data_IF_742023173004
#
_entry.id   IF_742023173004
#
_cell.length_a   1.000
_cell.length_b   1.000
_cell.length_c   1.000
_cell.angle_alpha   90.00
_cell.angle_beta   90.00
_cell.angle_gamma   90.00
#
_symmetry.space_group_name_H-M   'P 1'
#
loop_
_entity.id
_entity.type
_entity.pdbx_description
1 polymer ?
#
# COMPACT_ATOMS: atom_id res chain seq x y z
N UNK A 1 25.24 50.39 3.89
CA UNK A 1 23.28 49.97 3.55
C UNK A 1 23.08 49.36 2.42
N UNK A 2 22.38 48.49 2.37
CA UNK A 2 22.11 47.07 1.26
C UNK A 2 20.70 46.56 2.08
N UNK A 3 19.51 46.83 1.31
CA UNK A 3 18.30 46.60 2.18
C UNK A 3 17.96 44.89 1.54
N UNK A 4 17.77 44.50 2.72
CA UNK A 4 17.47 42.79 2.77
C UNK A 4 16.16 42.58 1.39
N UNK A 5 16.28 41.42 0.84
CA UNK A 5 15.01 40.82 0.03
C UNK A 5 15.13 38.75 0.65
N UNK A 6 14.62 38.60 1.98
CA UNK A 6 14.47 37.58 2.04
C UNK A 6 13.19 36.94 2.00
N UNK A 7 12.82 36.35 1.01
CA UNK A 7 11.37 35.15 0.94
C UNK A 7 11.80 33.89 1.26
N UNK A 8 11.20 33.55 2.14
CA UNK A 8 11.14 32.22 2.49
C UNK A 8 9.44 31.46 2.57
N UNK A 9 9.86 30.50 2.06
CA UNK A 9 8.29 29.76 2.29
C UNK A 9 8.69 28.32 2.75
N UNK A 10 8.21 27.72 4.03
CA UNK A 10 8.17 27.25 4.83
C UNK A 10 7.40 25.51 5.07
N UNK A 11 8.00 24.49 5.24
CA UNK A 11 7.09 23.43 5.62
C UNK A 11 5.53 23.59 6.26
N UNK A 12 5.66 25.00 6.97
CA UNK A 12 4.05 25.66 7.06
C UNK A 12 3.28 25.81 5.99
N UNK A 13 4.06 25.47 4.48
CA UNK A 13 3.12 25.25 3.63
C UNK A 13 2.44 23.84 3.16
N UNK A 14 3.06 23.07 3.94
CA UNK A 14 2.31 21.49 3.79
C UNK A 14 1.13 21.48 5.19
N UNK A 15 1.54 22.06 6.88
CA UNK A 15 0.62 22.08 7.70
C UNK A 15 -0.70 23.42 7.17
N UNK A 16 -0.01 24.71 6.21
CA UNK A 16 -0.75 25.45 6.03
C UNK A 16 -2.06 24.76 4.88
N UNK A 17 -1.30 23.80 3.46
CA UNK A 17 -2.30 22.97 2.89
C UNK A 17 -3.43 21.89 3.48
N UNK A 18 -2.82 21.41 4.99
CA UNK A 18 -3.14 20.38 6.04
C UNK A 18 -4.46 21.18 6.57
N UNK A 19 -4.26 22.78 6.90
CA UNK A 19 -5.45 23.44 7.14
C UNK A 19 -6.45 24.10 6.39
N UNK A 20 -6.05 24.37 5.24
CA UNK A 20 -6.61 24.73 4.02
C UNK A 20 -7.99 23.97 3.59
N UNK A 21 -7.06 22.22 3.51
CA UNK A 21 -8.00 21.53 3.00
C UNK A 21 -9.29 21.29 4.17
N UNK A 22 -8.82 21.77 5.59
CA UNK A 22 -10.14 21.71 6.29
C UNK A 22 -11.26 22.38 6.57
N UNK A 23 -10.25 23.79 5.62
CA UNK A 23 -11.89 24.97 5.57
C UNK A 23 -12.47 24.59 4.24
N UNK A 24 -12.33 24.28 3.50
CA UNK A 24 -12.80 23.95 2.02
C UNK A 24 -13.80 22.36 1.90
N UNK A 25 -13.83 21.71 3.39
CA UNK A 25 -14.82 20.70 2.91
C UNK A 25 -16.22 20.78 4.08
N UNK A 26 -16.64 21.65 4.09
CA UNK A 26 -18.12 21.46 4.88
C UNK A 26 -19.29 22.66 4.84
N UNK A 27 -19.55 22.66 3.22
CA UNK A 27 -20.79 23.71 3.02
C UNK A 27 -21.88 22.58 1.84
N UNK A 28 -22.35 22.09 1.93
CA UNK A 28 -23.37 21.80 0.89
C UNK A 28 -24.53 21.12 1.87
N UNK A 29 -25.51 21.48 2.56
CA UNK A 29 -26.53 21.57 3.14
C UNK A 29 -27.53 20.66 2.26
N UNK A 30 -27.99 20.07 1.37
CA UNK A 30 -29.16 20.28 0.39
C UNK A 30 -29.67 18.33 -0.21
N UNK A 31 -29.98 17.11 -0.11
CA UNK A 31 -30.27 16.28 -0.37
C UNK A 31 -31.25 15.43 0.81
N UNK A 32 -32.51 15.70 0.68
CA UNK A 32 -33.69 15.32 1.48
C UNK A 32 -33.74 13.63 0.87
N UNK A 33 -33.24 12.94 1.57
CA UNK A 33 -34.08 11.46 1.25
C UNK A 33 -35.57 11.35 1.83
N UNK A 34 -36.38 10.57 1.20
CA UNK A 34 -37.81 10.63 1.28
C UNK A 34 -37.48 9.46 2.22
N UNK A 35 -38.79 9.48 3.62
CA UNK A 35 -38.63 8.71 4.34
C UNK A 35 -40.16 7.78 3.96
N UNK A 36 -40.14 6.61 3.43
CA UNK A 36 -41.36 5.53 3.71
C UNK A 36 -41.52 5.38 4.93
N UNK A 37 -42.80 5.48 5.07
CA UNK A 37 -43.96 4.97 6.41
C UNK A 37 -43.88 3.78 6.09
N UNK A 38 -43.61 2.96 7.34
CA UNK A 38 -44.92 1.87 8.08
C UNK A 38 -43.97 0.93 9.56
N UNK A 39 -44.82 1.15 10.75
CA UNK A 39 -45.91 0.72 10.52
C UNK A 39 -46.15 0.47 12.50
N UNK A 40 -46.83 0.96 13.04
CA UNK A 40 -46.88 0.62 14.35
C UNK A 40 -47.50 -0.63 14.36
N UNK A 41 -46.89 -1.62 15.38
CA UNK A 41 -47.16 -2.68 16.39
C UNK A 41 -45.89 -2.77 17.37
N UNK A 42 -47.18 -2.76 18.53
CA UNK A 42 -47.42 -3.10 19.66
C UNK A 42 -46.02 -3.56 20.77
N UNK A 43 -46.91 -3.14 22.46
CA UNK A 43 -45.47 -3.38 22.87
C UNK A 43 -46.17 -4.62 23.94
N UNK A 44 -45.14 -5.87 24.18
CA UNK A 44 -45.50 -6.20 25.05
C UNK A 44 -44.39 -6.93 25.94
N UNK A 45 -44.02 -6.72 27.21
CA UNK A 45 -43.18 -7.75 27.86
C UNK A 45 -42.60 -8.56 28.00
N UNK A 46 -41.30 -8.24 28.56
CA UNK A 46 -40.56 -9.17 29.41
C UNK A 46 -40.29 -10.34 29.27
N UNK A 47 -39.69 -10.82 28.95
CA UNK A 47 -39.23 -12.53 28.76
C UNK A 47 -37.61 -12.41 28.86
N UNK A 48 -36.54 -13.14 29.95
CA UNK A 48 -35.18 -13.23 29.44
C UNK A 48 -34.92 -13.70 28.00
N UNK A 49 -33.51 -13.12 27.90
CA UNK A 49 -33.15 -13.25 26.44
C UNK A 49 -32.00 -14.33 26.65
N UNK A 50 -31.69 -15.07 25.44
CA UNK A 50 -30.16 -16.27 26.03
C UNK A 50 -29.49 -15.42 25.63
N UNK A 51 -28.12 -15.66 26.15
CA UNK A 51 -26.73 -15.27 26.12
C UNK A 51 -26.48 -15.59 24.59
N UNK A 52 -26.85 -16.33 23.44
CA UNK A 52 -26.04 -16.53 22.43
C UNK A 52 -26.82 -15.75 21.29
N UNK A 53 -28.03 -14.77 21.42
CA UNK A 53 -27.96 -13.94 19.88
C UNK A 53 -26.89 -12.95 20.48
N UNK A 54 -27.26 -12.20 20.82
CA UNK A 54 -25.50 -10.73 21.24
C UNK A 54 -24.32 -10.98 20.43
N UNK A 55 -23.86 -12.30 21.04
CA UNK A 55 -22.42 -13.34 19.99
C UNK A 55 -23.02 -13.17 18.99
N UNK A 56 -23.86 -14.24 18.43
CA UNK A 56 -24.34 -14.12 16.49
C UNK A 56 -23.93 -12.67 16.14
N UNK A 57 -25.07 -11.93 17.22
CA UNK A 57 -24.95 -10.48 16.17
C UNK A 57 -24.07 -9.48 16.06
N UNK A 58 -22.90 -9.96 17.00
CA UNK A 58 -21.80 -8.58 17.20
C UNK A 58 -20.52 -9.89 16.23
N UNK A 59 -21.01 -11.55 15.79
CA UNK A 59 -19.93 -11.62 14.83
C UNK A 59 -20.66 -11.34 13.47
N UNK A 60 -21.51 -11.18 13.15
CA UNK A 60 -22.60 -10.69 11.70
C UNK A 60 -21.54 -9.28 11.48
N UNK A 61 -21.99 -8.36 12.27
CA UNK A 61 -21.99 -6.80 12.22
C UNK A 61 -19.89 -6.56 12.43
N UNK A 62 -19.20 -7.89 12.71
CA UNK A 62 -17.62 -7.60 12.77
C UNK A 62 -17.23 -8.00 11.16
N UNK A 63 -18.38 -9.05 10.39
CA UNK A 63 -18.13 -9.96 8.93
C UNK A 63 -18.27 -8.54 8.32
N UNK A 64 -19.74 -7.79 8.35
CA UNK A 64 -19.72 -6.56 7.47
C UNK A 64 -18.98 -5.09 7.29
N UNK A 65 -18.33 -5.41 9.06
CA UNK A 65 -17.97 -4.05 8.87
C UNK A 65 -15.78 -4.54 8.19
N UNK A 66 -15.88 -5.56 7.77
CA UNK A 66 -14.20 -5.65 7.25
C UNK A 66 -14.95 -6.24 6.09
N UNK A 67 -15.96 -6.11 5.58
CA UNK A 67 -16.06 -6.89 3.68
C UNK A 67 -16.26 -5.17 3.45
N UNK A 68 -16.98 -4.49 4.46
CA UNK A 68 -17.37 -2.72 3.67
C UNK A 68 -15.64 -2.15 3.89
N UNK A 69 -14.83 -1.96 4.67
CA UNK A 69 -13.57 -2.04 4.57
C UNK A 69 -12.29 -2.58 3.68
N UNK A 70 -12.84 -3.62 3.21
CA UNK A 70 -11.85 -4.50 2.00
C UNK A 70 -12.08 -3.69 0.38
N UNK A 71 -13.34 -3.54 0.77
CA UNK A 71 -14.38 -3.10 -0.24
C UNK A 71 -13.71 -1.40 -0.75
N UNK A 72 -13.85 -0.21 0.53
CA UNK A 72 -13.06 1.07 0.55
C UNK A 72 -11.86 0.58 0.02
N UNK A 73 -10.92 0.04 0.82
CA UNK A 73 -9.56 -0.39 0.31
C UNK A 73 -9.31 -0.06 -1.24
N UNK A 74 -10.17 -1.02 -1.32
CA UNK A 74 -9.65 -1.38 -3.12
C UNK A 74 -10.01 -0.01 -3.66
N UNK A 75 -11.13 0.58 -3.42
CA UNK A 75 -11.56 1.82 -4.22
C UNK A 75 -10.16 3.02 -4.06
N UNK A 76 -10.08 2.69 -2.76
CA UNK A 76 -8.81 3.98 -2.59
C UNK A 76 -7.73 3.49 -2.80
N UNK A 77 -7.36 2.33 -3.45
CA UNK A 77 -6.19 1.59 -4.30
C UNK A 77 -6.12 2.23 -5.12
N UNK A 78 -7.55 2.29 -5.95
CA UNK A 78 -7.50 2.56 -7.56
C UNK A 78 -6.96 3.61 -7.83
N UNK A 79 -7.11 4.75 -6.69
CA UNK A 79 -6.65 6.41 -6.97
C UNK A 79 -5.40 6.68 -6.63
N UNK A 80 -4.39 5.94 -5.98
CA UNK A 80 -3.09 5.80 -5.51
C UNK A 80 -2.26 5.16 -6.10
N UNK A 81 -0.82 5.62 -6.17
CA UNK A 81 0.49 4.84 -6.89
C UNK A 81 0.94 4.05 -5.86
N UNK A 82 0.58 3.76 -4.74
CA UNK A 82 1.26 3.25 -4.11
C UNK A 82 0.55 2.04 -2.98
N UNK A 83 0.73 0.78 -2.36
CA UNK A 83 -0.51 -0.27 -1.76
C UNK A 83 -0.55 0.76 -0.38
N UNK A 84 -1.76 0.91 -0.37
CA UNK A 84 -2.65 1.57 1.26
C UNK A 84 -2.18 0.16 2.52
N UNK A 85 -1.51 0.37 3.40
CA UNK A 85 -0.99 -0.48 4.64
C UNK A 85 -2.42 -0.10 5.48
N UNK A 86 -3.03 -1.24 5.99
CA UNK A 86 -3.74 -1.36 6.67
C UNK A 86 -3.77 -1.33 8.24
N UNK A 87 -4.05 -0.34 8.89
CA UNK A 87 -3.08 -0.88 10.24
C UNK A 87 -3.80 -1.91 11.17
N UNK A 88 -3.20 -3.01 11.80
CA UNK A 88 -3.32 -4.52 12.12
C UNK A 88 -4.05 -4.55 13.86
N UNK A 89 -3.90 -2.78 13.98
CA UNK A 89 -4.39 -2.30 15.40
C UNK A 89 -5.18 -1.10 15.60
N UNK A 90 -6.49 -1.45 15.88
CA UNK A 90 -7.30 0.00 16.47
C UNK A 90 -7.77 -0.36 17.76
N UNK A 91 -7.52 0.98 18.50
CA UNK A 91 -8.01 0.71 19.86
C UNK A 91 -9.91 0.44 19.91
N UNK A 92 -10.03 -0.39 21.07
CA UNK A 92 -11.41 -0.39 21.15
C UNK A 92 -12.08 0.54 21.35
N UNK A 93 -13.70 0.61 20.32
CA UNK A 93 -14.89 2.26 20.08
C UNK A 93 -14.27 2.62 19.25
N UNK A 94 -13.18 2.52 18.45
CA UNK A 94 -13.20 3.16 17.28
C UNK A 94 -13.60 2.37 16.24
N UNK A 95 -14.68 2.85 15.23
CA UNK A 95 -15.43 1.72 14.34
C UNK A 95 -14.73 2.69 12.94
N UNK A 96 -14.54 1.73 11.86
CA UNK A 96 -14.43 2.11 10.74
C UNK A 96 -15.08 3.17 10.08
N UNK A 97 -14.75 4.29 9.44
CA UNK A 97 -15.45 5.16 8.97
C UNK A 97 -15.82 4.80 7.44
N UNK A 98 -14.51 5.60 7.01
CA UNK A 98 -13.75 5.58 5.54
C UNK A 98 -13.03 4.99 5.12
N UNK A 99 -12.23 5.04 3.75
CA UNK A 99 -10.71 4.83 3.41
C UNK A 99 -10.80 5.84 2.05
N UNK A 100 -10.00 6.81 2.22
CA UNK A 100 -9.55 7.01 0.26
C UNK A 100 -8.52 7.06 0.62
N UNK A 101 -8.60 7.48 -1.21
CA UNK A 101 -7.40 7.48 -1.48
C UNK A 101 -6.93 8.80 -2.84
N UNK A 102 -6.35 9.91 -2.75
CA UNK A 102 -6.54 11.05 -3.59
C UNK A 102 -5.17 11.38 -4.29
N UNK A 103 -5.10 11.62 -5.20
CA UNK A 103 -3.98 12.02 -5.69
C UNK A 103 -3.99 13.93 -5.96
N UNK A 104 -2.93 14.65 -5.46
CA UNK A 104 -3.10 16.02 -5.43
C UNK A 104 -1.71 16.64 -6.43
N UNK A 105 -2.03 17.12 -7.57
CA UNK A 105 -1.02 17.51 -8.71
C UNK A 105 -0.69 19.39 -8.06
N UNK A 106 0.26 19.16 -7.17
CA UNK A 106 0.88 20.73 -6.18
C UNK A 106 1.95 21.64 -7.61
N UNK A 107 1.96 22.78 -7.24
CA UNK A 107 2.88 23.56 -8.18
C UNK A 107 4.44 22.87 -7.64
N UNK A 108 4.71 22.61 -6.53
CA UNK A 108 5.83 22.04 -6.18
C UNK A 108 6.34 20.15 -6.38
N UNK A 109 5.04 19.79 -5.72
CA UNK A 109 5.36 18.09 -5.43
C UNK A 109 4.08 18.14 -6.15
N UNK A 110 3.94 16.77 -6.94
CA UNK A 110 2.67 15.71 -6.74
C UNK A 110 2.68 14.45 -5.66
N UNK A 111 1.87 14.87 -5.06
CA UNK A 111 1.36 13.71 -4.06
C UNK A 111 0.03 12.35 -3.95
N UNK A 112 0.84 11.44 -3.82
CA UNK A 112 -0.26 10.72 -3.75
C UNK A 112 -0.99 10.59 -2.17
N UNK A 113 -1.79 10.46 -1.43
CA UNK A 113 -2.53 10.34 -0.15
C UNK A 113 -3.79 9.60 0.34
N UNK A 114 -3.16 8.52 0.52
CA UNK A 114 -4.57 7.36 1.41
C UNK A 114 -5.05 8.04 2.90
N UNK A 115 -6.18 7.81 2.83
CA UNK A 115 -6.49 8.42 4.40
C UNK A 115 -7.81 7.34 5.18
N UNK A 116 -7.55 6.58 5.79
CA UNK A 116 -8.58 5.89 6.77
C UNK A 116 -9.01 7.13 7.94
N UNK A 117 -10.22 6.49 8.01
CA UNK A 117 -11.02 7.84 8.96
C UNK A 117 -11.83 6.33 10.24
N UNK A 118 -11.85 6.36 11.51
CA UNK A 118 -12.31 5.57 12.55
C UNK A 118 -12.89 7.03 13.73
N UNK A 119 -14.22 6.16 14.21
CA UNK A 119 -15.14 6.92 15.12
C UNK A 119 -15.84 6.59 15.73
N UNK A 120 -15.49 7.14 17.46
CA UNK A 120 -15.66 6.28 18.67
C UNK A 120 -16.54 7.63 19.25
N UNK A 121 -17.69 7.54 18.78
CA UNK A 121 -18.63 8.71 19.21
C UNK A 121 -18.35 9.65 18.92
N UNK A 122 -17.82 10.88 19.65
CA UNK A 122 -17.30 12.46 18.95
C UNK A 122 -15.89 12.83 18.62
N UNK A 123 -15.46 11.46 19.10
CA UNK A 123 -13.94 11.51 18.60
C UNK A 123 -13.58 10.80 17.47
N UNK A 124 -12.55 11.31 16.55
CA UNK A 124 -11.77 10.92 15.64
C UNK A 124 -10.66 10.85 15.39
N UNK A 125 -10.72 9.85 14.64
CA UNK A 125 -8.93 9.03 14.60
C UNK A 125 -8.44 8.71 13.09
N UNK A 126 -7.79 9.61 12.28
CA UNK A 126 -7.25 8.88 11.22
C UNK A 126 -6.00 9.18 11.07
N UNK A 127 -5.79 7.89 9.99
CA UNK A 127 -4.51 7.53 10.08
C UNK A 127 -3.90 7.60 8.35
N UNK A 128 -3.10 8.59 8.33
CA UNK A 128 -2.60 9.38 6.60
C UNK A 128 -1.39 8.15 6.42
N UNK A 129 -1.56 7.98 5.20
CA UNK A 129 -0.38 7.43 4.16
C UNK A 129 0.05 8.62 2.74
N UNK A 130 1.24 9.14 2.97
CA UNK A 130 1.66 10.37 2.28
C UNK A 130 2.89 9.98 1.24
N UNK A 131 2.69 9.71 0.01
CA UNK A 131 3.86 9.30 -0.58
C UNK A 131 4.09 10.24 -1.97
N UNK A 132 5.18 11.25 -1.90
CA UNK A 132 5.83 12.13 -2.84
C UNK A 132 6.00 11.54 -3.99
N UNK A 133 5.30 11.67 -4.94
CA UNK A 133 4.97 10.78 -6.65
C UNK A 133 6.07 11.92 -7.36
N UNK A 134 6.10 12.99 -7.61
CA UNK A 134 6.98 13.93 -8.47
C UNK A 134 7.57 15.27 -7.89
N UNK A 135 8.73 15.74 -7.79
CA UNK A 135 9.11 16.90 -7.54
C UNK A 135 9.07 17.56 -8.74
N UNK A 136 8.91 18.84 -9.20
CA UNK A 136 9.27 19.42 -10.15
C UNK A 136 10.19 20.11 -10.61
N UNK A 137 11.02 20.97 -9.16
CA UNK A 137 11.83 21.84 -8.90
C UNK A 137 13.09 20.71 -7.62
N UNK A 138 13.82 21.11 -8.54
CA UNK A 138 15.30 20.43 -7.89
C UNK A 138 15.75 21.40 -6.93
N UNK A 139 15.56 22.76 -6.75
CA UNK A 139 16.06 23.96 -5.93
C UNK A 139 15.87 23.50 -4.23
N UNK A 140 17.33 23.27 -3.90
CA UNK A 140 17.08 22.80 -2.60
C UNK A 140 16.52 23.98 -2.13
N UNK A 141 15.80 24.37 -1.59
CA UNK A 141 15.14 25.78 -0.63
C UNK A 141 16.10 25.10 0.42
N UNK A 142 16.95 26.36 1.15
CA UNK A 142 17.73 26.71 2.05
C UNK A 142 16.74 26.61 3.82
N UNK A 143 17.18 24.84 3.85
CA UNK A 143 16.39 24.96 5.71
C UNK A 143 16.57 25.95 6.41
N UNK A 144 16.30 27.23 6.88
CA UNK A 144 16.09 27.32 8.03
C UNK A 144 14.66 26.83 8.69
N UNK A 145 14.94 25.53 9.05
CA UNK A 145 14.14 25.16 9.98
C UNK A 145 14.24 25.66 11.30
N UNK A 146 12.98 25.91 11.78
CA UNK A 146 12.72 26.15 13.53
C UNK A 146 13.38 24.98 14.09
N UNK A 147 14.16 25.01 15.29
CA UNK A 147 14.00 23.34 16.03
C UNK A 147 12.81 22.85 16.51
N UNK A 148 12.80 21.92 15.99
CA UNK A 148 11.85 20.79 15.98
C UNK A 148 11.55 20.78 17.39
N UNK A 149 10.48 20.90 17.96
CA UNK A 149 10.45 20.95 19.37
C UNK A 149 9.64 19.67 20.10
N UNK A 150 9.05 18.96 18.87
CA UNK A 150 7.98 18.07 19.14
C UNK A 150 9.00 17.08 20.08
N UNK A 151 8.21 16.30 20.66
CA UNK A 151 8.49 15.02 21.61
C UNK A 151 9.19 13.56 20.73
N UNK A 152 9.95 13.62 20.69
CA UNK A 152 11.11 12.27 20.09
C UNK A 152 10.31 10.78 21.17
N UNK A 153 9.65 10.16 20.12
CA UNK A 153 9.29 8.96 20.70
C UNK A 153 9.97 7.84 19.85
N UNK A 154 10.03 6.17 19.94
CA UNK A 154 10.72 5.24 19.22
C UNK A 154 8.95 4.48 18.77
N UNK A 155 9.27 4.07 17.43
CA UNK A 155 8.41 3.27 17.16
C UNK A 155 9.17 2.56 16.33
N UNK A 156 9.17 0.76 16.59
CA UNK A 156 9.59 0.00 15.25
C UNK A 156 11.50 -0.13 15.40
N UNK A 157 11.85 1.12 16.48
CA UNK A 157 13.30 0.79 16.45
C UNK A 157 13.89 1.81 15.93
N UNK A 158 12.88 3.65 15.55
CA UNK A 158 13.10 4.13 14.68
C UNK A 158 12.85 5.69 15.39
N UNK A 159 13.55 6.60 15.28
CA UNK A 159 13.07 7.71 16.39
C UNK A 159 11.91 9.21 15.35
N UNK A 160 11.02 8.93 16.18
CA UNK A 160 10.10 9.61 15.34
C UNK A 160 9.31 10.87 16.54
N UNK A 161 8.35 11.58 16.12
CA UNK A 161 8.26 12.75 16.43
C UNK A 161 6.52 12.95 16.92
N UNK A 162 6.05 12.59 18.13
CA UNK A 162 5.10 13.16 18.39
C UNK A 162 4.42 14.60 19.24
N UNK A 163 3.27 15.08 19.06
CA UNK A 163 3.04 16.44 19.85
C UNK A 163 1.49 16.62 19.73
N UNK A 164 0.73 17.54 20.35
CA UNK A 164 -0.22 17.84 21.32
C UNK A 164 -0.50 19.12 20.97
N UNK A 165 -1.38 19.60 20.48
CA UNK A 165 -1.24 21.07 20.13
C UNK A 165 -3.03 21.42 19.63
N UNK A 166 -3.31 22.38 20.43
CA UNK A 166 -4.85 22.71 20.62
C UNK A 166 -5.64 21.18 20.80
N UNK A 167 -5.38 20.62 21.61
CA UNK A 167 -6.43 19.59 21.70
C UNK A 167 -6.08 18.39 20.83
N UNK A 168 -5.47 18.54 19.52
CA UNK A 168 -5.37 17.55 18.40
C UNK A 168 -3.70 16.77 18.50
N UNK A 169 -4.16 15.25 18.78
CA UNK A 169 -3.17 14.71 19.03
C UNK A 169 -2.18 14.64 17.67
N UNK A 170 -0.85 14.24 17.64
CA UNK A 170 -0.14 14.07 16.02
C UNK A 170 0.73 13.11 16.27
N UNK A 171 0.88 12.05 15.65
CA UNK A 171 2.30 11.30 15.43
C UNK A 171 2.47 11.08 14.17
N UNK A 172 3.73 10.91 13.34
CA UNK A 172 4.48 11.06 12.39
C UNK A 172 5.35 10.13 12.30
N UNK A 173 5.47 9.46 11.36
CA UNK A 173 6.63 8.20 11.34
C UNK A 173 7.09 8.30 9.59
N UNK A 174 7.80 7.05 9.51
CA UNK A 174 8.03 6.87 8.10
C UNK A 174 8.36 5.65 7.99
N UNK A 175 8.12 4.62 6.84
CA UNK A 175 8.55 3.37 6.42
C UNK A 175 8.53 3.65 4.92
N UNK A 176 9.98 3.87 4.91
CA UNK A 176 10.42 3.67 4.01
C UNK A 176 9.98 5.50 3.33
N UNK A 177 9.49 4.86 1.74
CA UNK A 177 9.14 6.03 0.77
C UNK A 177 7.72 6.77 1.27
N UNK A 178 6.91 5.95 2.43
CA UNK A 178 5.91 6.67 2.80
C UNK A 178 5.91 7.14 4.63
N UNK A 179 5.14 8.57 4.66
CA UNK A 179 4.98 9.29 5.19
C UNK A 179 3.95 9.30 5.83
N UNK A 180 3.36 8.13 7.14
CA UNK A 180 2.87 8.28 7.88
C UNK A 180 2.49 8.99 8.94
N UNK A 181 1.17 9.59 9.42
CA UNK A 181 0.80 10.14 10.65
C UNK A 181 -0.41 9.95 11.11
N UNK A 182 -0.14 9.52 12.24
CA UNK A 182 -1.97 9.57 12.67
C UNK A 182 -2.29 10.79 13.53
N UNK A 183 -3.63 11.55 13.57
CA UNK A 183 -4.23 12.53 14.11
C UNK A 183 -5.84 12.03 15.03
N UNK A 184 -5.67 12.31 15.85
CA UNK A 184 -6.85 12.18 17.02
C UNK A 184 -7.23 13.18 17.63
N UNK A 185 -8.46 13.55 17.70
CA UNK A 185 -8.72 14.74 18.36
C UNK A 185 -10.65 14.48 19.10
N UNK A 186 -11.64 14.96 19.55
CA UNK A 186 -12.33 14.98 19.84
C UNK A 186 -13.26 16.54 19.46
N UNK A 187 -14.90 16.30 18.84
CA UNK A 187 -15.23 17.26 18.64
C UNK A 187 -16.39 17.88 19.47
N UNK A 188 -16.30 18.90 20.12
CA UNK A 188 -17.78 19.06 21.42
C UNK A 188 -18.53 20.34 20.78
N UNK A 189 -19.23 19.49 19.42
CA UNK A 189 -19.98 20.94 19.54
C UNK A 189 -19.45 21.54 18.35
N UNK A 190 -19.17 22.86 17.98
CA UNK A 190 -18.33 23.50 17.41
C UNK A 190 -16.45 23.64 17.70
N UNK A 191 -16.15 23.08 18.77
CA UNK A 191 -15.01 23.33 19.56
C UNK A 191 -14.35 21.86 19.07
N UNK A 192 -13.03 21.66 19.30
CA UNK A 192 -11.67 20.88 19.17
C UNK A 192 -11.54 20.34 20.18
N UNK A 193 -11.78 19.50 21.11
CA UNK A 193 -10.63 19.44 22.55
C UNK A 193 -9.77 17.98 22.32
N UNK A 194 -9.14 18.36 23.41
CA UNK A 194 -7.98 16.60 23.49
C UNK A 194 -8.82 14.99 23.42
N UNK A 195 -8.64 14.66 22.38
CA UNK A 195 -9.16 12.96 22.16
C UNK A 195 -8.68 12.43 23.70
N UNK A 196 -9.24 11.47 24.02
CA UNK A 196 -9.30 10.50 25.26
C UNK A 196 -7.82 9.60 24.59
N UNK A 197 -7.60 9.41 23.40
CA UNK A 197 -6.66 8.42 23.04
C UNK A 197 -5.18 8.89 23.38
N UNK A 198 -4.24 7.89 23.89
CA UNK A 198 -3.07 7.99 24.32
C UNK A 198 -2.26 8.08 23.96
N UNK A 199 -0.84 8.84 23.92
CA UNK A 199 0.27 8.53 23.45
C UNK A 199 0.70 7.31 23.03
N UNK A 200 1.10 6.04 23.78
CA UNK A 200 0.42 4.89 23.94
C UNK A 200 -0.10 3.99 23.04
N UNK A 201 -0.92 4.44 22.72
CA UNK A 201 -2.20 3.78 21.75
C UNK A 201 -2.06 4.33 20.78
N UNK A 202 -1.53 5.65 20.28
CA UNK A 202 -0.87 6.27 18.81
C UNK A 202 0.22 5.05 18.80
N UNK A 203 0.93 4.81 19.10
CA UNK A 203 2.69 4.52 19.14
C UNK A 203 1.94 2.96 19.01
N UNK A 204 1.04 2.13 19.68
CA UNK A 204 0.51 0.69 19.18
C UNK A 204 0.02 0.53 18.17
N UNK A 205 -0.65 2.21 17.21
CA UNK A 205 -0.91 1.81 16.38
C UNK A 205 -0.16 1.90 15.14
N UNK A 206 0.44 2.62 15.40
CA UNK A 206 1.57 3.38 14.59
C UNK A 206 2.36 1.85 14.36
N UNK A 207 2.62 1.29 14.99
CA UNK A 207 3.50 -0.36 15.44
C UNK A 207 3.20 -1.39 14.25
N UNK A 208 1.70 -1.20 14.48
CA UNK A 208 0.53 -2.16 13.87
C UNK A 208 0.62 -1.84 12.12
N UNK A 209 0.72 -1.00 11.80
CA UNK A 209 1.09 -0.35 10.59
C UNK A 209 2.09 -0.27 10.02
N UNK A 210 2.21 -1.88 9.28
CA UNK A 210 3.79 -2.51 9.00
C UNK A 210 3.98 -3.02 7.22
N UNK A 211 4.48 -3.07 6.90
CA UNK A 211 4.57 -3.97 5.31
C UNK A 211 4.19 -5.49 5.86
N UNK A 212 3.72 -6.28 5.25
CA UNK A 212 3.77 -7.72 5.18
C UNK A 212 5.21 -8.39 5.40
N UNK A 213 5.65 -8.60 6.24
CA UNK A 213 6.51 -9.85 6.06
C UNK A 213 6.64 -10.88 4.86
N UNK A 214 7.71 -11.29 4.39
CA UNK A 214 7.95 -11.97 3.14
C UNK A 214 7.15 -13.04 3.64
N UNK A 215 6.86 -13.93 4.50
CA UNK A 215 6.34 -14.97 4.77
C UNK A 215 4.62 -14.95 4.57
N UNK A 216 4.62 -13.69 5.19
CA UNK A 216 2.93 -13.35 5.09
C UNK A 216 2.20 -13.00 4.14
N UNK A 217 3.16 -12.50 3.30
CA UNK A 217 2.79 -12.16 1.84
C UNK A 217 2.75 -13.54 0.60
N UNK A 218 3.93 -14.49 1.03
CA UNK A 218 3.58 -15.63 0.33
C UNK A 218 2.88 -16.58 0.83
N UNK A 219 2.63 -16.85 2.18
CA UNK A 219 1.04 -17.50 2.61
C UNK A 219 -0.40 -16.77 1.85
N UNK A 220 -0.34 -15.16 1.71
CA UNK A 220 -1.34 -14.72 0.88
C UNK A 220 -1.68 -15.36 -0.65
N UNK A 221 -0.37 -15.25 -0.98
CA UNK A 221 -0.06 -15.82 -2.73
C UNK A 221 -0.93 -17.04 -2.75
N UNK A 222 0.05 -18.12 -1.66
CA UNK A 222 -0.32 -19.41 -1.79
C UNK A 222 -1.62 -19.99 -1.90
N UNK A 223 -2.65 -19.27 -0.90
CA UNK A 223 -3.58 -19.49 -0.52
C UNK A 223 -4.51 -19.19 -2.20
N UNK A 224 -3.91 -18.49 -2.74
CA UNK A 224 -4.58 -18.09 -4.05
C UNK A 224 -4.62 -19.16 -5.41
N UNK A 225 -3.21 -20.16 -5.12
CA UNK A 225 -3.10 -20.87 -5.88
C UNK A 225 -3.36 -22.16 -5.43
N UNK A 226 -3.05 -23.21 -6.18
CA UNK A 226 -3.17 -25.26 -5.87
C UNK A 226 -1.75 -25.35 -5.91
N UNK A 227 -0.16 -24.88 -6.53
CA UNK A 227 0.61 -25.21 -6.74
C UNK A 227 1.31 -24.71 -5.40
N UNK A 228 2.34 -25.04 -4.85
CA UNK A 228 3.59 -24.73 -4.36
C UNK A 228 4.61 -23.63 -4.95
N UNK A 229 4.26 -22.31 -4.33
CA UNK A 229 4.95 -21.24 -4.53
C UNK A 229 6.07 -21.39 -4.48
N UNK A 230 7.50 -20.86 -4.92
CA UNK A 230 8.51 -22.00 -5.11
C UNK A 230 9.29 -20.19 -4.75
N UNK A 231 10.44 -20.20 -3.67
CA UNK A 231 11.10 -19.05 -3.26
C UNK A 231 12.60 -19.47 -4.02
N UNK A 232 13.15 -18.22 -4.25
CA UNK A 232 15.43 -18.33 -4.43
C UNK A 232 15.30 -17.97 -3.26
N UNK A 233 16.16 -18.59 -3.02
CA UNK A 233 17.35 -18.61 -2.03
C UNK A 233 18.45 -17.69 -2.04
N UNK A 234 18.80 -17.35 -3.73
CA UNK A 234 19.42 -16.28 -3.58
C UNK A 234 18.69 -14.95 -4.43
N UNK A 235 18.94 -13.40 -3.87
CA UNK A 235 18.46 -12.37 -4.46
C UNK A 235 19.83 -11.61 -4.94
N UNK A 236 20.09 -11.59 -6.14
CA UNK A 236 21.16 -10.21 -6.71
C UNK A 236 21.10 -8.86 -5.30
N UNK A 237 22.41 -8.21 -5.52
CA UNK A 237 22.62 -7.40 -4.71
C UNK A 237 22.28 -6.39 -4.83
N UNK A 238 21.34 -5.91 -3.39
CA UNK A 238 20.36 -4.85 -3.43
C UNK A 238 19.08 -4.95 -3.59
N UNK A 239 18.62 -6.43 -4.48
CA UNK A 239 17.31 -6.48 -4.45
C UNK A 239 16.59 -6.69 -3.08
N UNK A 240 15.23 -6.21 -3.11
CA UNK A 240 14.53 -6.95 -1.66
C UNK A 240 13.72 -7.57 -1.98
N UNK A 241 12.35 -8.25 -1.49
CA UNK A 241 11.30 -8.52 -1.91
C UNK A 241 10.25 -7.47 -1.67
N UNK A 242 9.39 -7.03 -2.24
CA UNK A 242 8.07 -6.18 -2.57
C UNK A 242 7.11 -6.84 -2.40
N UNK A 243 7.14 -7.12 -1.10
CA UNK A 243 5.58 -7.81 -0.37
C UNK A 243 4.52 -7.33 -0.49
N UNK A 244 4.48 -5.78 -1.12
CA UNK A 244 3.53 -5.36 -1.09
C UNK A 244 2.87 -6.08 -2.79
N UNK A 245 3.15 -6.61 -3.83
CA UNK A 245 2.87 -6.73 -5.06
C UNK A 245 2.94 -8.02 -5.61
N UNK A 246 3.54 -9.11 -4.37
CA UNK A 246 3.32 -10.32 -3.72
C UNK A 246 1.63 -10.82 -4.30
N UNK A 247 1.47 -11.93 -5.30
CA UNK A 247 0.40 -12.14 -5.58
C UNK A 247 -0.13 -13.54 -6.32
N UNK A 248 -0.97 -13.91 -5.98
CA UNK A 248 -1.67 -15.40 -6.66
C UNK A 248 -3.08 -15.05 -7.44
N UNK A 249 -3.18 -15.57 -8.76
CA UNK A 249 -3.90 -15.52 -9.01
C UNK A 249 -4.76 -16.75 -10.05
N UNK A 250 -5.99 -16.77 -10.08
CA UNK A 250 -6.77 -17.92 -10.72
C UNK A 250 -7.67 -17.16 -12.17
N UNK A 251 -7.10 -17.67 -13.55
CA UNK A 251 -7.84 -16.97 -14.63
C UNK A 251 -8.35 -18.06 -14.83
N UNK A 252 -9.75 -17.68 -15.29
CA UNK A 252 -10.73 -18.98 -15.96
C UNK A 252 -11.32 -18.39 -17.17
N UNK A 253 -10.53 -18.41 -18.26
CA UNK A 253 -11.33 -18.14 -19.62
C UNK A 253 -11.60 -19.54 -20.33
N UNK A 254 -12.52 -18.96 -20.73
CA UNK A 254 -13.59 -20.15 -22.29
C UNK A 254 -11.99 -20.90 -22.98
N UNK A 255 -10.90 -20.23 -23.43
CA UNK A 255 -10.14 -20.90 -23.76
C UNK A 255 -8.69 -21.32 -22.85
N UNK A 256 -8.54 -21.18 -22.15
CA UNK A 256 -7.66 -20.77 -20.96
C UNK A 256 -7.94 -20.89 -19.72
N UNK A 257 -7.25 -22.21 -18.78
CA UNK A 257 -7.52 -21.95 -17.38
C UNK A 257 -6.19 -22.36 -17.07
N UNK A 258 -5.45 -21.26 -16.04
CA UNK A 258 -4.10 -21.03 -15.46
C UNK A 258 -4.78 -20.08 -14.30
N UNK A 259 -3.74 -20.89 -13.59
CA UNK A 259 -2.71 -20.31 -11.73
C UNK A 259 -1.30 -19.63 -12.41
N UNK A 260 -1.49 -18.53 -11.62
CA UNK A 260 -0.52 -17.53 -11.74
C UNK A 260 -0.13 -16.99 -10.26
N UNK A 261 1.43 -17.28 -9.79
CA UNK A 261 2.16 -16.59 -9.03
C UNK A 261 2.72 -15.57 -9.42
N UNK A 262 3.02 -14.63 -8.55
CA UNK A 262 4.16 -13.62 -8.74
C UNK A 262 4.71 -12.84 -7.82
N UNK A 263 6.38 -13.52 -7.43
CA UNK A 263 7.07 -12.49 -6.47
C UNK A 263 8.09 -11.15 -6.89
N UNK A 264 7.90 -10.20 -6.12
CA UNK A 264 8.39 -8.83 -6.86
C UNK A 264 9.92 -8.75 -6.01
N UNK A 265 10.92 -8.19 -6.65
CA UNK A 265 11.80 -7.52 -6.06
C UNK A 265 12.14 -6.37 -6.59
N UNK A 266 12.56 -5.62 -5.60
CA UNK A 266 12.60 -4.08 -5.96
C UNK A 266 14.60 -3.79 -5.93
N UNK A 267 15.12 -3.15 -5.83
CA UNK A 267 16.19 -2.71 -6.11
C UNK A 267 16.67 -0.66 -6.03
N UNK A 268 16.66 0.03 -4.70
CA UNK A 268 17.33 1.35 -5.29
C UNK A 268 16.53 1.34 -3.64
N UNK A 269 16.41 2.71 -3.27
CA UNK A 269 15.49 3.55 -2.45
C UNK A 269 14.21 3.15 -2.49
N UNK A 270 13.41 2.94 -1.55
CA UNK A 270 11.79 3.34 -2.18
C UNK A 270 11.17 4.58 -2.95
N UNK A 271 12.22 5.45 -2.91
CA UNK A 271 11.48 7.18 -3.60
C UNK A 271 11.77 7.34 -4.28
N UNK A 272 11.83 6.71 -5.77
CA UNK A 272 11.43 6.76 -7.21
C UNK A 272 13.10 7.32 -7.88
N UNK A 273 12.01 7.01 -9.14
CA UNK A 273 12.70 7.31 -10.99
C UNK A 273 13.67 6.78 -11.45
N UNK A 274 14.45 5.66 -10.34
CA UNK A 274 15.51 4.86 -10.74
C UNK A 274 14.79 3.88 -10.52
N UNK A 275 13.72 2.75 -9.88
CA UNK A 275 13.39 1.23 -9.33
C UNK A 275 14.00 0.14 -10.25
N UNK A 276 15.02 -0.30 -10.28
CA UNK A 276 14.91 -2.02 -10.75
C UNK A 276 14.03 -2.38 -10.34
N UNK A 277 13.13 -3.42 -11.40
CA UNK A 277 12.18 -4.10 -10.82
C UNK A 277 12.63 -5.89 -11.23
N UNK A 278 12.50 -6.55 -10.39
CA UNK A 278 13.03 -8.22 -10.68
C UNK A 278 11.66 -9.00 -10.18
N UNK A 279 11.34 -9.76 -11.38
CA UNK A 279 10.05 -10.16 -11.08
C UNK A 279 10.18 -11.92 -11.35
N UNK A 280 9.73 -12.82 -10.04
CA UNK A 280 9.61 -14.03 -10.55
C UNK A 280 8.19 -14.52 -10.30
N UNK A 281 8.33 -15.01 -11.69
CA UNK A 281 6.25 -15.04 -11.83
C UNK A 281 6.75 -17.04 -12.26
N UNK A 282 5.55 -17.69 -11.81
CA UNK A 282 5.04 -18.95 -11.96
C UNK A 282 3.70 -19.08 -12.18
N UNK A 283 3.91 -19.76 -14.09
CA UNK A 283 2.89 -19.97 -14.45
C UNK A 283 2.12 -21.60 -14.57
N UNK A 284 1.14 -22.05 -13.94
CA UNK A 284 0.73 -23.72 -14.27
C UNK A 284 -0.49 -23.49 -15.35
N UNK A 285 -0.27 -24.22 -16.18
CA UNK A 285 -1.98 -23.41 -17.44
C UNK A 285 -2.60 -25.14 -17.13
N UNK A 286 -4.02 -25.26 -16.90
CA UNK A 286 -4.55 -26.35 -16.05
C UNK A 286 -5.45 -26.56 -17.26
N UNK A 287 -5.71 -25.74 -18.67
CA UNK A 287 -6.21 -25.77 -19.47
C UNK A 287 -5.90 -24.93 -20.65
N UNK A 288 -5.78 -25.48 -21.77
CA UNK A 288 -5.12 -24.35 -22.91
C UNK A 288 -5.37 -25.15 -24.23
N UNK A 289 -6.79 -24.38 -24.76
CA UNK A 289 -7.37 -25.17 -26.00
C UNK A 289 -7.22 -23.97 -27.37
N UNK A 290 -6.39 -22.98 -26.77
CA UNK A 290 -5.67 -22.55 -28.13
C UNK A 290 -4.85 -22.82 -28.84
N UNK A 291 -5.14 -23.04 -30.33
CA UNK A 291 -3.98 -23.63 -31.30
C UNK A 291 -3.41 -21.97 -31.37
N UNK A 292 -2.62 -21.75 -30.52
CA UNK A 292 -1.65 -20.98 -30.98
C UNK A 292 -0.56 -21.29 -31.75
N UNK A 293 -0.50 -20.63 -32.99
CA UNK A 293 0.50 -20.26 -33.56
C UNK A 293 1.16 -19.25 -33.44
N UNK A 294 1.44 -19.05 -32.14
CA UNK A 294 2.34 -17.67 -31.77
C UNK A 294 3.56 -18.23 -32.71
N UNK A 295 3.58 -16.88 -33.53
CA UNK A 295 4.92 -16.63 -34.40
C UNK A 295 5.79 -15.97 -33.59
N UNK A 296 7.11 -17.21 -33.32
CA UNK A 296 8.14 -16.72 -32.15
C UNK A 296 8.83 -15.61 -32.16
N UNK A 297 8.72 -15.04 -31.51
CA UNK A 297 9.71 -13.29 -31.69
C UNK A 297 11.23 -13.81 -32.16
N UNK A 298 11.17 -12.89 -33.31
CA UNK A 298 12.57 -13.01 -34.40
C UNK A 298 14.22 -13.15 -33.89
N UNK A 299 13.91 -12.12 -32.28
CA UNK A 299 14.40 -12.03 -31.52
C UNK A 299 15.46 -13.47 -30.73
N UNK A 300 16.62 -13.52 -31.34
CA UNK A 300 17.58 -14.48 -31.20
C UNK A 300 17.96 -14.69 -29.37
N UNK A 301 17.15 -16.29 -28.87
CA UNK A 301 17.39 -16.29 -27.99
C UNK A 301 18.79 -16.92 -27.28
N UNK A 302 19.19 -16.49 -26.28
CA UNK A 302 20.20 -17.70 -25.82
C UNK A 302 19.76 -18.67 -24.45
N UNK A 303 20.33 -19.80 -25.15
CA UNK A 303 20.24 -20.77 -23.89
C UNK A 303 21.28 -21.26 -22.81
N UNK A 304 20.64 -21.20 -21.97
CA UNK A 304 21.60 -21.51 -20.65
C UNK A 304 20.70 -22.81 -20.01
N UNK A 305 21.91 -23.50 -18.96
CA UNK A 305 21.61 -24.14 -18.04
C UNK A 305 21.16 -24.14 -16.69
N UNK A 306 19.83 -24.04 -16.26
CA UNK A 306 19.35 -23.92 -14.69
C UNK A 306 18.99 -25.69 -14.71
N UNK A 307 19.87 -26.09 -13.75
CA UNK A 307 19.93 -27.43 -12.56
C UNK A 307 19.69 -28.33 -13.84
N UNK A 308 19.94 -28.32 -14.68
CA UNK A 308 20.28 -29.58 -15.69
C UNK A 308 18.80 -29.51 -16.80
N UNK A 309 17.69 -28.23 -16.45
CA UNK A 309 16.86 -27.91 -17.38
C UNK A 309 17.36 -26.53 -18.39
N UNK A 310 17.16 -26.50 -19.80
CA UNK A 310 17.15 -25.39 -20.21
C UNK A 310 16.80 -24.45 -20.80
N UNK A 311 17.39 -23.49 -20.22
CA UNK A 311 16.36 -22.30 -19.97
C UNK A 311 16.60 -21.23 -21.14
N UNK A 312 15.67 -20.22 -21.07
CA UNK A 312 15.63 -19.32 -22.42
C UNK A 312 15.82 -17.96 -22.17
N UNK A 313 16.95 -17.50 -22.63
CA UNK A 313 17.00 -16.18 -22.27
C UNK A 313 16.98 -15.07 -23.29
N UNK A 314 16.60 -14.43 -23.16
CA UNK A 314 16.06 -12.87 -23.92
C UNK A 314 16.25 -12.12 -23.57
N UNK A 315 17.15 -10.89 -24.15
CA UNK A 315 17.37 -9.17 -24.10
C UNK A 315 16.84 -8.72 -25.05
N UNK A 316 15.91 -7.66 -24.89
CA UNK A 316 15.22 -6.87 -25.85
C UNK A 316 16.53 -5.64 -25.94
N UNK A 317 15.97 -4.60 -27.70
CA UNK A 317 16.73 -3.63 -27.73
C UNK A 317 16.81 -2.29 -26.74
N UNK A 318 15.89 -2.71 -25.97
CA UNK A 318 15.32 -1.45 -24.53
C UNK A 318 16.21 -2.12 -23.13
N UNK A 319 16.63 -3.18 -23.45
CA UNK A 319 17.40 -3.80 -22.25
C UNK A 319 16.78 -4.60 -21.47
N UNK A 320 15.50 -4.52 -21.70
CA UNK A 320 14.52 -5.81 -20.68
C UNK A 320 15.09 -6.78 -21.14
N UNK A 321 15.27 -7.66 -19.77
CA UNK A 321 15.59 -9.02 -19.73
C UNK A 321 14.54 -10.12 -19.21
N UNK A 322 14.48 -11.12 -19.50
CA UNK A 322 13.81 -12.23 -19.75
C UNK A 322 14.16 -13.12 -19.82
N UNK A 323 14.44 -14.12 -18.16
CA UNK A 323 14.96 -15.61 -18.15
C UNK A 323 13.58 -17.09 -18.37
N UNK A 324 13.09 -17.55 -18.86
CA UNK A 324 12.00 -18.53 -19.31
C UNK A 324 12.76 -20.01 -18.94
N UNK A 325 12.05 -20.92 -17.97
CA UNK A 325 12.65 -22.15 -17.67
C UNK A 325 11.19 -22.94 -17.25
N UNK A 326 10.92 -24.59 -17.66
CA UNK A 326 10.01 -25.00 -17.10
C UNK A 326 10.75 -26.07 -15.60
N UNK A 327 9.81 -25.92 -15.05
CA UNK A 327 10.24 -27.13 -13.35
C UNK A 327 8.36 -28.16 -13.15
N UNK A 328 8.78 -29.15 -13.53
CA UNK A 328 7.67 -29.88 -14.07
C UNK A 328 6.39 -29.37 -14.90
N UNK A 329 5.46 -29.22 -14.21
CA UNK A 329 4.37 -28.62 -15.33
C UNK A 329 4.34 -26.79 -14.26
N UNK A 330 5.14 -26.21 -14.24
CA UNK A 330 5.03 -24.95 -13.74
C UNK A 330 6.14 -23.96 -15.13
N UNK A 331 6.01 -23.39 -15.54
CA UNK A 331 6.59 -22.40 -16.58
C UNK A 331 6.83 -21.64 -15.25
N UNK A 332 7.92 -21.20 -15.63
CA UNK A 332 8.82 -19.92 -15.17
C UNK A 332 9.43 -19.01 -15.24
N UNK A 333 9.23 -17.86 -15.14
CA UNK A 333 10.02 -16.32 -15.33
C UNK A 333 10.59 -15.45 -14.54
N UNK A 334 12.01 -15.15 -14.56
CA UNK A 334 12.52 -14.02 -14.52
C UNK A 334 12.29 -13.06 -14.98
N UNK A 335 11.79 -11.68 -14.89
CA UNK A 335 11.65 -10.82 -15.45
C UNK A 335 12.36 -9.62 -15.05
N UNK A 336 13.27 -8.55 -15.89
CA UNK A 336 13.65 -7.24 -15.15
C UNK A 336 13.41 -5.98 -16.14
N UNK A 337 12.95 -5.37 -15.45
CA UNK A 337 12.75 -3.88 -16.04
C UNK A 337 12.68 -2.87 -15.12
N UNK A 338 13.70 -1.85 -15.75
CA UNK A 338 13.81 -0.44 -14.72
C UNK A 338 12.63 0.68 -15.21
N UNK A 339 12.12 1.05 -14.56
CA UNK A 339 11.59 2.38 -14.83
C UNK A 339 12.23 3.70 -14.53
N UNK A 340 12.19 4.75 -15.67
CA UNK A 340 12.62 5.63 -16.16
C UNK A 340 11.60 6.86 -16.35
N UNK A 341 12.16 8.37 -16.21
CA UNK A 341 10.75 9.32 -16.50
C UNK A 341 10.25 9.20 -17.94
N UNK A 342 11.24 8.75 -18.99
CA UNK A 342 10.72 8.08 -20.35
C UNK A 342 9.95 6.90 -20.73
N UNK A 343 10.07 5.93 -19.86
CA UNK A 343 9.60 4.52 -20.00
C UNK A 343 10.34 3.45 -19.45
N UNK A 344 9.88 2.11 -19.86
CA UNK A 344 10.73 1.02 -19.17
C UNK A 344 11.84 0.96 -20.36
N UNK A 345 13.52 0.50 -19.08
CA UNK A 345 14.40 0.30 -19.92
C UNK A 345 15.40 -1.09 -19.08
N UNK A 346 16.30 -1.21 -19.52
CA UNK A 346 16.84 -2.33 -19.27
C UNK A 346 17.51 -2.00 -17.63
N UNK A 347 17.72 -3.01 -16.88
CA UNK A 347 18.33 -3.07 -15.65
C UNK A 347 19.76 -3.59 -15.93
N UNK A 348 20.68 -3.39 -14.96
CA UNK A 348 22.27 -3.84 -15.23
C UNK A 348 22.22 -5.05 -14.65
N UNK A 349 20.99 -5.96 -14.21
CA UNK A 349 21.36 -7.09 -13.82
C UNK A 349 21.91 -8.04 -14.98
N UNK A 350 22.73 -8.48 -14.88
CA UNK A 350 23.12 -9.88 -16.07
C UNK A 350 22.68 -10.45 -16.11
N UNK A 351 22.91 -11.62 -17.43
CA UNK A 351 21.91 -12.76 -17.50
C UNK A 351 22.81 -13.68 -16.78
N UNK A 352 24.18 -13.71 -15.65
CA UNK A 352 24.70 -14.64 -15.09
C UNK A 352 24.24 -14.57 -13.59
N UNK A 353 23.93 -13.17 -13.23
CA UNK A 353 23.17 -13.08 -11.91
C UNK A 353 21.18 -13.35 -12.10
N UNK A 354 21.09 -13.31 -13.38
CA UNK A 354 19.65 -14.32 -13.02
C UNK A 354 19.78 -15.54 -13.14
N UNK A 355 20.05 -16.22 -13.76
CA UNK A 355 20.75 -17.51 -13.69
C UNK A 355 21.17 -18.33 -12.77
N UNK A 356 21.99 -17.12 -11.79
CA UNK A 356 22.14 -17.78 -10.40
C UNK A 356 21.23 -17.63 -9.85
N UNK A 357 19.99 -16.65 -9.45
CA UNK A 357 18.93 -16.02 -9.22
C UNK A 357 17.71 -17.92 -8.93
N UNK A 358 17.44 -18.21 -10.79
CA UNK A 358 17.12 -19.03 -11.34
C UNK A 358 17.07 -20.87 -10.45
N UNK A 359 18.47 -20.95 -10.59
CA UNK A 359 19.40 -22.11 -9.78
C UNK A 359 18.93 -22.66 -8.71
N UNK A 360 18.74 -21.03 -7.96
CA UNK A 360 18.05 -21.02 -6.13
C UNK A 360 16.82 -21.23 -6.14
N UNK A 361 15.97 -21.15 -7.00
CA UNK A 361 14.57 -21.44 -6.66
C UNK A 361 14.26 -22.94 -6.47
N UNK A 362 13.57 -22.98 -5.34
CA UNK A 362 13.04 -24.61 -4.17
C UNK A 362 11.77 -24.33 -3.82
#
# INVERSE_FOLDING_TARGET
>A
MKKSILIGVSIATVAAILLAAVALGFGNTGTKFNALSSAEADNTSASALPEDKAALEAQANTEISEIAMKGAIQQAQSNVSFRIIEPMYIPSGYKFESVRGTKFVGATNDIDVASFSYKNGDEQLTIKEIIVVKTRDDRTQPSTLPKDTREIVEINGMEERFSEENGIKFLSWKIGNLSLSITSWKNEGQNQTSSSLSKEEMIKIAESVREKTPEKAIAEAQAKVSFKILQPSYIPAGYRMNTAQTSGTKFRGFSLEAEQASIFYIKGDEFFMKNEYLTLQELLVLKDDTASNITAPKTPWKFVDINGVQGRFLETSDGVKQLSWEVGNLNLTIGTHAYNKSGFTGTPLSMEEMVKMARSVK
#
